data_IF_398546483171
#
_entry.id   IF_398546483171
#
_cell.length_a   1.000
_cell.length_b   1.000
_cell.length_c   1.000
_cell.angle_alpha   90.00
_cell.angle_beta   90.00
_cell.angle_gamma   90.00
#
_symmetry.space_group_name_H-M   'P 1'
#
loop_
_entity.id
_entity.type
_entity.pdbx_description
1 polymer ?
#
# COMPACT_ATOMS: atom_id res chain seq x y z
N UNK A 1 -3.73 6.07 10.10
CA UNK A 1 -2.54 6.54 10.63
C UNK A 1 -3.02 8.19 10.60
N UNK A 2 -2.61 9.06 11.80
CA UNK A 2 -2.70 10.17 12.09
C UNK A 2 -2.32 11.12 11.14
N UNK A 3 -2.64 12.53 10.76
CA UNK A 3 -2.11 13.19 9.65
C UNK A 3 -0.54 13.70 10.50
N UNK A 4 0.73 13.35 9.39
CA UNK A 4 1.78 14.00 9.77
C UNK A 4 2.33 12.71 10.58
N UNK A 5 1.96 11.58 10.61
CA UNK A 5 2.71 10.36 10.89
C UNK A 5 3.32 9.41 9.89
N UNK A 6 4.90 9.01 10.01
CA UNK A 6 5.21 8.55 9.26
C UNK A 6 5.97 6.92 9.16
N UNK A 7 5.54 6.03 8.10
CA UNK A 7 5.81 4.55 7.90
C UNK A 7 6.34 4.05 6.69
N UNK A 8 7.17 2.71 6.80
CA UNK A 8 8.23 3.11 5.80
C UNK A 8 7.87 1.65 5.68
N UNK A 9 7.34 1.22 4.48
CA UNK A 9 7.27 0.02 3.50
C UNK A 9 8.23 -0.92 2.66
N UNK A 10 7.55 -2.05 2.67
CA UNK A 10 8.42 -3.07 1.45
C UNK A 10 7.04 -3.88 0.94
N UNK A 11 6.94 -3.78 -0.34
CA UNK A 11 5.78 -4.49 -0.90
C UNK A 11 6.83 -5.72 -1.54
N UNK A 12 6.65 -6.45 -1.83
CA UNK A 12 7.31 -7.83 -2.60
C UNK A 12 6.13 -8.57 -3.48
N UNK A 13 6.67 -9.08 -4.39
CA UNK A 13 5.67 -9.58 -5.30
C UNK A 13 6.36 -10.95 -5.62
N UNK A 14 5.54 -12.34 -5.46
CA UNK A 14 6.47 -13.55 -5.71
C UNK A 14 5.14 -14.27 -6.84
N UNK A 15 6.30 -15.15 -7.73
CA UNK A 15 5.01 -15.76 -9.00
C UNK A 15 4.44 -14.51 -9.69
N UNK A 16 4.47 -13.53 -10.18
CA UNK A 16 4.32 -12.81 -10.67
C UNK A 16 4.45 -11.52 -11.02
N UNK A 17 3.60 -10.20 -11.03
CA UNK A 17 3.65 -8.76 -11.12
C UNK A 17 2.09 -8.58 -10.82
N UNK A 18 2.09 -7.26 -10.36
CA UNK A 18 0.50 -6.29 -10.14
C UNK A 18 0.61 -4.95 -10.35
N UNK A 19 -0.46 -4.54 -11.08
CA UNK A 19 -0.71 -3.32 -10.49
C UNK A 19 -1.15 -2.60 -9.35
N UNK A 20 -0.55 -1.87 -8.55
CA UNK A 20 -0.91 -1.13 -7.58
C UNK A 20 -1.34 0.30 -7.42
N UNK A 21 -1.80 0.41 -5.99
CA UNK A 21 -2.36 2.02 -5.79
C UNK A 21 -2.12 1.96 -4.15
N UNK A 22 -1.25 2.68 -4.00
CA UNK A 22 -1.23 2.83 -2.20
C UNK A 22 -1.55 4.77 -2.64
N UNK A 23 -2.73 4.25 -1.02
CA UNK A 23 -3.56 5.17 -1.21
C UNK A 23 -3.99 5.35 -0.02
N UNK A 24 -4.27 6.87 0.52
CA UNK A 24 -5.10 7.31 1.86
C UNK A 24 -6.29 7.28 1.67
N UNK A 25 -7.97 6.84 2.63
CA UNK A 25 -9.07 7.27 1.93
C UNK A 25 -10.09 7.58 3.26
N UNK A 26 -10.44 8.40 4.01
CA UNK A 26 -10.87 8.96 4.70
C UNK A 26 -12.08 10.05 5.00
N UNK A 27 -13.32 10.22 5.42
CA UNK A 27 -14.03 11.70 6.07
C UNK A 27 -13.86 12.36 4.83
N UNK A 28 -14.60 11.72 3.35
CA UNK A 28 -14.19 12.93 2.10
C UNK A 28 -12.78 12.55 1.49
N UNK A 29 -11.59 13.20 2.25
CA UNK A 29 -10.11 12.72 1.70
C UNK A 29 -10.04 11.33 1.10
N UNK A 30 -9.53 11.53 -0.22
CA UNK A 30 -8.39 10.62 -0.74
C UNK A 30 -7.25 11.26 -1.18
N UNK A 31 -6.28 10.37 -1.46
CA UNK A 31 -4.54 10.60 -1.54
C UNK A 31 -4.12 9.37 -2.37
N UNK A 32 -3.82 9.89 -3.24
CA UNK A 32 -2.67 8.71 -4.23
C UNK A 32 -1.04 8.85 -3.76
N UNK A 33 -0.15 8.48 -3.11
CA UNK A 33 0.88 8.30 -2.62
C UNK A 33 1.60 7.82 -3.30
N UNK A 34 1.49 6.26 -4.36
CA UNK A 34 2.48 5.81 -5.21
C UNK A 34 1.50 4.93 -6.16
N UNK A 35 1.37 5.06 -7.60
CA UNK A 35 0.89 3.86 -8.21
C UNK A 35 1.97 2.73 -9.57
N UNK A 36 2.23 1.78 -9.57
CA UNK A 36 3.30 1.05 -10.36
C UNK A 36 2.14 0.03 -11.42
N UNK A 37 2.10 0.38 -12.56
CA UNK A 37 1.87 -0.45 -13.11
C UNK A 37 2.76 -1.99 -13.68
N UNK A 38 2.07 -2.78 -13.24
CA UNK A 38 3.25 -4.54 -13.86
C UNK A 38 4.74 -4.49 -12.39
N UNK A 39 4.81 -4.13 -11.60
CA UNK A 39 5.42 -4.03 -10.80
C UNK A 39 5.79 -5.49 -10.14
N UNK A 40 6.77 -5.77 -9.75
CA UNK A 40 7.16 -6.90 -8.73
C UNK A 40 7.54 -6.74 -7.34
N UNK A 41 7.14 -5.47 -6.79
CA UNK A 41 7.87 -4.67 -5.49
C UNK A 41 7.57 -3.32 -5.36
N UNK A 42 7.64 -2.72 -4.47
CA UNK A 42 8.18 -1.43 -4.30
C UNK A 42 8.51 -1.26 -2.89
N UNK A 43 9.10 0.26 -2.47
CA UNK A 43 9.68 0.43 -0.70
C UNK A 43 9.94 1.80 -0.78
N UNK A 44 9.45 2.61 0.42
CA UNK A 44 9.48 3.69 0.69
C UNK A 44 9.09 4.54 1.61
N UNK A 45 8.44 5.09 1.91
CA UNK A 45 7.86 5.77 3.12
C UNK A 45 6.37 6.50 2.30
N UNK A 46 5.44 6.09 4.00
CA UNK A 46 3.97 7.21 4.03
C UNK A 46 4.11 8.12 4.90
N UNK A 47 3.80 9.36 4.23
CA UNK A 47 3.59 10.25 5.18
C UNK A 47 1.97 10.60 4.95
N UNK A 48 0.89 10.50 6.50
CA UNK A 48 -0.04 10.78 6.27
C UNK A 48 -1.06 12.28 5.98
N UNK A 49 -1.48 12.58 4.77
CA UNK A 49 -1.83 13.45 4.59
C UNK A 49 -3.11 13.95 5.60
N UNK A 50 -3.58 12.99 6.06
CA UNK A 50 -4.60 12.97 6.93
C UNK A 50 -4.94 12.05 8.21
N UNK A 51 -5.82 12.20 9.23
CA UNK A 51 -6.52 11.14 9.81
C UNK A 51 -7.43 10.44 8.87
N UNK A 52 -7.09 8.89 8.99
CA UNK A 52 -7.60 7.54 8.56
C UNK A 52 -6.99 6.65 8.49
N UNK A 53 -7.48 5.56 7.36
CA UNK A 53 -6.70 4.31 6.99
C UNK A 53 -5.94 4.70 5.85
N UNK A 54 -4.57 4.07 5.58
CA UNK A 54 -4.01 3.81 4.41
C UNK A 54 -2.99 2.79 4.09
N UNK A 55 -3.24 2.31 2.96
CA UNK A 55 -2.93 1.14 2.59
C UNK A 55 -2.87 0.96 0.50
N UNK A 56 -3.23 -0.05 0.62
CA UNK A 56 -2.96 -0.95 -0.80
C UNK A 56 -3.99 -1.28 -1.47
N UNK A 57 -4.43 -0.90 -2.46
CA UNK A 57 -5.11 -1.83 -3.55
C UNK A 57 -4.19 -2.21 -4.45
N UNK A 58 -4.29 -3.86 -5.24
CA UNK A 58 -3.36 -3.91 -5.97
C UNK A 58 -4.48 -5.27 -7.00
N UNK A 59 -3.93 -5.35 -7.93
CA UNK A 59 -4.64 -5.91 -9.14
C UNK A 59 -3.73 -7.30 -10.13
N UNK A 60 -3.80 -8.42 -10.07
CA UNK A 60 -3.14 -9.49 -10.57
C UNK A 60 -3.91 -9.15 -12.07
N UNK A 61 -3.27 -8.88 -13.28
CA UNK A 61 -3.56 -9.02 -14.32
C UNK A 61 -3.47 -10.13 -15.18
N UNK A 62 -2.38 -11.34 -14.94
CA UNK A 62 -1.64 -12.14 -15.52
C UNK A 62 -2.47 -13.61 -14.94
N UNK A 63 -2.46 -14.54 -15.66
CA UNK A 63 -3.20 -15.88 -15.72
C UNK A 63 -2.34 -16.50 -14.26
N UNK A 64 -1.18 -16.00 -13.93
CA UNK A 64 -0.18 -16.75 -12.96
C UNK A 64 -0.87 -16.43 -11.85
N UNK A 65 -0.87 -17.16 -10.66
CA UNK A 65 -0.82 -16.73 -9.61
C UNK A 65 0.13 -15.87 -8.66
N UNK A 66 -0.12 -14.66 -8.07
CA UNK A 66 1.10 -13.65 -7.53
C UNK A 66 0.66 -13.41 -6.09
N UNK A 67 1.51 -13.88 -5.08
CA UNK A 67 1.49 -13.39 -3.44
C UNK A 67 2.07 -12.32 -3.45
N UNK A 68 1.60 -10.92 -2.86
CA UNK A 68 2.08 -9.95 -2.09
C UNK A 68 2.39 -10.08 -0.98
N UNK A 69 3.66 -9.86 -0.33
CA UNK A 69 3.33 -10.01 1.18
C UNK A 69 4.21 -8.24 1.04
N UNK A 70 3.45 -7.50 2.13
CA UNK A 70 3.76 -6.03 2.51
C UNK A 70 4.15 -6.27 4.04
N UNK A 71 5.46 -5.39 4.11
CA UNK A 71 6.20 -5.12 5.53
C UNK A 71 5.99 -4.05 5.69
N UNK A 72 5.20 -3.35 7.03
CA UNK A 72 5.38 -2.24 7.24
C UNK A 72 6.39 -1.98 8.63
N UNK A 73 7.19 -0.93 8.88
CA UNK A 73 7.53 -0.33 10.19
C UNK A 73 7.25 1.17 10.66
N UNK A 74 6.96 1.65 11.52
CA UNK A 74 6.63 2.89 12.14
C UNK A 74 5.53 2.81 12.62
N UNK A 75 4.88 4.60 12.40
CA UNK A 75 3.72 4.89 13.23
C UNK A 75 2.29 4.10 12.51
N UNK A 76 2.24 2.95 12.93
CA UNK A 76 0.39 2.54 12.58
C UNK A 76 -0.27 2.12 14.03
N UNK A 77 -1.49 1.92 13.79
CA UNK A 77 -2.17 1.59 15.21
C UNK A 77 -2.23 -0.40 14.67
N UNK A 78 -2.95 -0.31 13.46
CA UNK A 78 -3.32 -1.65 12.97
C UNK A 78 -2.86 -1.89 11.98
N UNK A 79 -2.39 -2.60 11.34
CA UNK A 79 -2.13 -3.21 10.10
C UNK A 79 -3.49 -4.65 9.89
N UNK A 80 -4.37 -3.95 8.79
CA UNK A 80 -5.56 -4.88 8.34
C UNK A 80 -5.55 -5.42 6.94
N UNK A 81 -5.52 -6.98 7.11
CA UNK A 81 -6.19 -7.46 5.85
C UNK A 81 -8.04 -7.45 5.79
N UNK A 82 -7.83 -6.63 4.52
CA UNK A 82 -9.04 -6.12 4.09
C UNK A 82 -9.14 -6.52 2.21
N UNK A 83 -8.80 -8.25 2.37
CA UNK A 83 -9.10 -8.65 1.00
C UNK A 83 -10.03 -9.41 1.17
#
# INVERSE_FOLDING_TARGET
MEEGQTEEYRMLVDGGRVNFDMHGHGEGNSVTYEKGPGSTGDEGEIIATFDDEHGWFWRNRDSQPATVTVQVRGEYTEFKDAS
#
